data_IF_382240767646
#
_entry.id   IF_382240767646
#
_cell.length_a   1.000
_cell.length_b   1.000
_cell.length_c   1.000
_cell.angle_alpha   90.00
_cell.angle_beta   90.00
_cell.angle_gamma   90.00
#
_symmetry.space_group_name_H-M   'P 1'
#
loop_
_entity.id
_entity.type
_entity.pdbx_description
1 polymer ?
#
# COMPACT_ATOMS: atom_id res chain seq x y z
N UNK A 1 -47.23 4.94 8.01
CA UNK A 1 -47.07 4.12 7.21
C UNK A 1 -45.72 3.78 7.14
N UNK A 2 -45.01 2.85 7.51
CA UNK A 2 -43.72 2.52 7.16
C UNK A 2 -43.39 1.17 6.44
N UNK A 3 -42.10 1.17 5.75
CA UNK A 3 -42.36 0.13 4.75
C UNK A 3 -40.68 -0.41 5.43
N UNK A 4 -40.04 -1.35 5.51
CA UNK A 4 -38.85 -1.90 5.82
C UNK A 4 -37.86 -1.82 4.68
N UNK A 5 -36.47 -1.85 5.22
CA UNK A 5 -35.20 -1.71 3.70
C UNK A 5 -34.82 -2.80 4.46
N UNK A 6 -35.05 -3.71 3.57
CA UNK A 6 -34.68 -5.32 3.45
C UNK A 6 -33.39 -5.65 2.46
N UNK A 7 -32.62 -5.83 2.72
CA UNK A 7 -31.17 -6.93 2.27
C UNK A 7 -31.24 -8.15 2.86
N UNK A 8 -31.67 -9.33 1.94
CA UNK A 8 -31.06 -10.39 1.74
C UNK A 8 -31.74 -11.09 3.35
N UNK A 9 -32.92 -10.54 3.70
CA UNK A 9 -33.51 -11.25 4.97
C UNK A 9 -33.26 -10.21 6.06
N UNK A 10 -32.14 -9.25 5.86
CA UNK A 10 -32.15 -8.55 7.09
C UNK A 10 -32.40 -7.03 6.63
N UNK A 11 -33.17 -6.22 7.62
CA UNK A 11 -33.86 -5.18 7.60
C UNK A 11 -32.52 -4.12 8.19
N UNK A 12 -32.06 -3.05 7.30
CA UNK A 12 -31.04 -2.07 6.92
C UNK A 12 -31.80 -0.52 7.48
N UNK A 13 -32.67 -0.42 7.28
CA UNK A 13 -33.44 0.78 7.34
C UNK A 13 -34.56 0.84 7.29
N UNK A 14 -35.71 1.92 7.25
CA UNK A 14 -37.06 2.06 7.05
C UNK A 14 -37.18 3.31 6.42
N UNK A 15 -38.45 3.12 5.34
CA UNK A 15 -39.07 4.55 4.69
C UNK A 15 -40.16 4.72 5.77
N UNK A 16 -40.59 5.93 6.09
CA UNK A 16 -41.21 6.40 6.52
C UNK A 16 -42.19 7.64 5.86
N UNK A 17 -43.63 7.21 5.97
CA UNK A 17 -44.60 8.24 5.83
C UNK A 17 -45.85 8.56 6.31
N UNK A 18 -45.85 9.76 6.37
CA UNK A 18 -46.93 10.40 7.51
C UNK A 18 -47.77 11.19 6.59
N UNK A 19 -49.18 11.45 6.61
CA UNK A 19 -49.92 12.15 6.69
C UNK A 19 -50.77 13.26 7.74
N UNK A 20 -51.13 14.46 7.90
CA UNK A 20 -51.47 15.17 9.35
C UNK A 20 -52.85 15.03 9.03
N UNK A 21 -53.55 14.77 7.60
CA UNK A 21 -54.86 14.55 7.51
C UNK A 21 -55.35 12.76 7.65
N UNK A 22 -55.98 12.57 8.53
CA UNK A 22 -56.84 11.37 8.95
C UNK A 22 -57.46 10.75 7.67
N UNK A 23 -56.59 10.14 7.12
CA UNK A 23 -56.97 9.11 5.92
C UNK A 23 -55.62 7.94 5.61
N UNK A 24 -56.66 6.83 5.93
CA UNK A 24 -55.42 5.94 5.16
C UNK A 24 -54.50 5.86 3.73
N UNK A 25 -53.38 5.48 3.52
CA UNK A 25 -53.19 4.83 2.49
C UNK A 25 -53.94 4.14 1.96
N UNK A 26 -53.88 4.19 0.63
CA UNK A 26 -54.62 3.07 0.10
C UNK A 26 -53.27 1.89 -0.85
N UNK A 27 -54.20 1.07 -1.10
CA UNK A 27 -53.47 0.06 -1.69
C UNK A 27 -51.88 0.37 -2.74
N UNK A 28 -52.79 1.17 -3.50
CA UNK A 28 -51.82 1.32 -4.78
C UNK A 28 -50.64 2.60 -4.15
N UNK A 29 -51.38 3.05 -3.00
CA UNK A 29 -50.00 3.81 -2.46
C UNK A 29 -48.82 2.74 -2.23
N UNK A 30 -49.80 2.22 -1.25
CA UNK A 30 -48.57 0.90 -0.02
C UNK A 30 -48.09 0.45 -0.74
N UNK A 31 -48.32 0.02 -2.14
CA UNK A 31 -47.44 -0.98 -2.91
C UNK A 31 -46.38 0.42 -3.98
N UNK A 32 -46.57 1.25 -4.13
CA UNK A 32 -46.09 2.05 -4.47
C UNK A 32 -44.51 2.46 -3.48
N UNK A 33 -44.72 2.67 -2.42
CA UNK A 33 -43.86 2.84 -1.22
C UNK A 33 -43.01 1.50 -1.49
N UNK A 34 -43.23 0.33 -0.93
CA UNK A 34 -43.04 -1.15 -1.44
C UNK A 34 -41.65 -0.91 -2.12
N UNK A 35 -42.38 -0.95 -3.86
CA UNK A 35 -41.41 -0.70 -4.73
C UNK A 35 -40.31 0.59 -4.57
N UNK A 36 -40.43 1.60 -3.92
CA UNK A 36 -39.32 2.00 -3.78
C UNK A 36 -38.87 1.84 -2.36
N UNK A 37 -38.55 1.41 -1.65
CA UNK A 37 -38.43 0.27 -0.66
C UNK A 37 -37.27 -0.57 -1.43
N UNK A 38 -37.50 -1.30 -2.19
CA UNK A 38 -36.79 -2.18 -2.54
C UNK A 38 -35.88 -1.44 -3.59
N UNK A 39 -36.10 -0.31 -4.66
CA UNK A 39 -35.44 0.15 -5.37
C UNK A 39 -34.08 1.08 -4.19
N UNK A 40 -34.34 1.75 -3.32
CA UNK A 40 -33.94 2.13 -2.24
C UNK A 40 -32.67 1.68 -1.65
N UNK A 41 -33.76 -0.13 -1.40
CA UNK A 41 -31.69 -1.07 -0.84
C UNK A 41 -30.44 -0.91 -2.04
N UNK A 42 -31.20 -1.02 -3.41
CA UNK A 42 -30.62 -1.83 -4.62
C UNK A 42 -29.32 -0.21 -4.69
N UNK A 43 -30.26 0.54 -4.55
CA UNK A 43 -29.00 2.09 -4.57
C UNK A 43 -28.08 2.11 -3.56
N UNK A 44 -28.52 1.57 -2.28
CA UNK A 44 -27.72 2.13 -1.03
C UNK A 44 -26.53 0.47 -1.38
N UNK A 45 -26.89 -0.10 -1.93
CA UNK A 45 -26.11 -1.41 -1.74
C UNK A 45 -24.42 -0.79 -3.04
N UNK A 46 -25.35 -0.34 -4.06
CA UNK A 46 -24.44 0.04 -5.43
C UNK A 46 -23.38 1.11 -4.64
N UNK A 47 -23.88 2.05 -3.66
CA UNK A 47 -23.18 2.59 -3.59
C UNK A 47 -21.84 2.32 -2.27
N UNK A 48 -22.44 1.35 -1.55
CA UNK A 48 -21.77 0.50 0.00
C UNK A 48 -20.70 -0.16 -1.21
N UNK A 49 -21.07 -0.95 -2.38
CA UNK A 49 -20.06 -1.80 -3.08
C UNK A 49 -18.61 -0.66 -3.87
N UNK A 50 -19.31 0.49 -4.63
CA UNK A 50 -18.44 1.03 -5.17
C UNK A 50 -17.65 1.86 -3.95
N UNK A 51 -18.08 2.27 -2.80
CA UNK A 51 -17.20 2.40 -1.89
C UNK A 51 -15.76 1.48 -1.41
N UNK A 52 -16.43 0.42 -1.19
CA UNK A 52 -15.75 -1.01 -0.71
C UNK A 52 -14.92 -1.48 -1.77
N UNK A 53 -15.33 -1.02 -3.20
CA UNK A 53 -13.82 -1.04 -4.54
C UNK A 53 -13.08 0.09 -4.35
N UNK A 54 -13.44 0.93 -4.35
CA UNK A 54 -12.21 1.80 -4.12
C UNK A 54 -11.78 1.85 -3.34
N UNK A 55 -11.80 1.91 -1.72
CA UNK A 55 -11.30 1.57 -0.72
C UNK A 55 -10.05 0.46 -0.92
N UNK A 56 -10.89 -0.50 -1.65
CA UNK A 56 -9.23 -2.37 -1.94
C UNK A 56 -8.51 -1.49 -3.36
N UNK A 57 -8.96 -0.97 -4.04
CA UNK A 57 -8.22 -0.12 -5.61
C UNK A 57 -7.44 0.38 -4.42
N UNK A 58 -7.28 1.34 -3.43
CA UNK A 58 -6.55 1.92 -2.92
C UNK A 58 -5.43 1.88 -2.47
N UNK A 59 -5.94 0.52 -1.59
CA UNK A 59 -4.96 -0.47 -0.64
C UNK A 59 -4.19 -1.27 -1.60
N UNK A 60 -4.37 -1.88 -2.83
CA UNK A 60 -3.96 -2.04 -3.54
C UNK A 60 -2.96 -1.49 -4.14
N UNK A 61 -3.10 0.19 -4.90
CA UNK A 61 -2.47 0.90 -5.04
C UNK A 61 -1.17 0.97 -4.19
N UNK A 62 -0.98 1.50 -2.75
CA UNK A 62 -0.24 1.68 -1.82
C UNK A 62 0.45 0.69 -1.42
N UNK A 63 0.15 -0.65 -2.02
CA UNK A 63 0.47 -2.27 -1.62
C UNK A 63 1.67 -2.07 -2.81
N UNK A 64 1.19 -1.48 -4.09
CA UNK A 64 2.62 -1.96 -5.47
C UNK A 64 3.20 -1.08 -5.62
N UNK A 65 3.00 0.06 -4.42
CA UNK A 65 3.93 1.92 -4.65
C UNK A 65 4.90 1.07 -3.69
N UNK A 66 4.49 0.36 -2.61
CA UNK A 66 5.39 -0.02 -1.40
C UNK A 66 6.15 -1.21 -2.16
N UNK A 67 5.85 -1.93 -2.94
CA UNK A 67 6.55 -2.93 -3.28
C UNK A 67 7.69 -2.42 -4.11
N UNK A 68 6.86 -1.49 -5.10
CA UNK A 68 8.37 -0.78 -6.19
C UNK A 68 8.95 -0.36 -5.41
N UNK A 69 8.94 0.66 -4.26
CA UNK A 69 9.94 1.34 -4.06
C UNK A 69 11.09 0.73 -3.04
N UNK A 70 10.57 -0.79 -2.80
CA UNK A 70 11.15 -1.42 -2.26
C UNK A 70 11.94 -2.72 -2.95
N UNK A 71 12.02 -2.41 -4.23
CA UNK A 71 12.29 -3.28 -5.58
C UNK A 71 13.09 -2.68 -6.13
N UNK A 72 13.05 -1.35 -5.67
CA UNK A 72 14.36 -0.18 -6.75
C UNK A 72 15.33 0.41 -5.40
N UNK A 73 14.70 -0.07 -4.31
CA UNK A 73 16.47 -0.17 -3.06
C UNK A 73 16.44 -1.69 -3.30
N UNK A 74 15.90 -2.52 -3.25
CA UNK A 74 16.95 -4.18 -3.74
C UNK A 74 17.70 -3.76 -5.07
N UNK A 75 16.83 -3.39 -5.91
CA UNK A 75 17.59 -3.13 -7.13
C UNK A 75 18.82 -2.24 -6.79
N UNK A 76 19.18 -1.40 -6.42
CA UNK A 76 20.60 -0.29 -6.15
C UNK A 76 21.21 -1.15 -5.54
N UNK A 77 21.17 -1.62 -4.47
CA UNK A 77 21.59 -2.58 -3.57
C UNK A 77 22.22 -3.80 -4.12
N UNK A 78 21.65 -4.09 -5.29
CA UNK A 78 21.98 -5.42 -6.39
C UNK A 78 22.76 -4.90 -7.42
N UNK A 79 22.58 -3.38 -8.14
CA UNK A 79 23.19 -2.90 -8.84
C UNK A 79 24.20 -2.48 -8.42
N UNK A 80 24.81 -2.64 -7.25
CA UNK A 80 26.66 -2.32 -6.45
C UNK A 80 26.99 -3.95 -6.08
N UNK A 81 27.02 -5.31 -7.26
CA UNK A 81 28.10 -5.96 -6.85
C UNK A 81 29.07 -5.81 -7.67
N UNK A 82 29.62 -4.87 -8.68
CA UNK A 82 30.37 -4.59 -9.23
C UNK A 82 31.28 -3.41 -9.24
N UNK A 83 31.19 -2.94 -8.21
CA UNK A 83 31.70 -1.44 -7.95
C UNK A 83 31.77 -1.46 -6.47
N UNK A 84 32.37 -2.66 -5.65
CA UNK A 84 32.80 -3.15 -4.16
C UNK A 84 33.68 -1.59 -3.60
N UNK A 85 34.45 -0.71 -4.83
CA UNK A 85 35.68 -0.25 -4.34
C UNK A 85 34.96 1.17 -3.41
N UNK A 86 34.11 1.32 -3.50
CA UNK A 86 33.62 2.51 -2.57
C UNK A 86 33.31 2.11 -1.30
N UNK A 87 33.40 1.10 -1.12
CA UNK A 87 32.92 0.83 0.16
C UNK A 87 34.69 0.24 0.84
N UNK A 88 35.03 -0.55 0.08
CA UNK A 88 36.72 -0.56 1.00
C UNK A 88 37.58 0.62 0.60
N UNK A 89 37.18 1.82 0.35
CA UNK A 89 38.09 3.17 0.06
C UNK A 89 37.40 3.48 1.33
N UNK A 90 35.87 3.47 1.95
CA UNK A 90 35.68 4.09 3.16
C UNK A 90 35.96 2.82 4.49
N UNK A 91 36.04 2.16 4.07
CA UNK A 91 36.09 0.87 5.41
C UNK A 91 38.11 1.16 5.44
N UNK A 92 38.80 1.82 4.65
CA UNK A 92 40.64 1.84 4.60
C UNK A 92 40.58 3.28 5.36
N UNK A 93 39.66 4.26 4.94
CA UNK A 93 40.02 5.47 5.39
C UNK A 93 39.63 5.57 6.82
N UNK A 94 38.53 5.10 7.62
CA UNK A 94 38.09 5.04 8.60
C UNK A 94 39.73 4.07 9.33
N UNK A 95 39.39 3.30 9.00
CA UNK A 95 40.54 2.45 9.75
C UNK A 95 41.74 3.14 9.97
N UNK A 96 42.83 3.83 8.89
CA UNK A 96 43.52 3.96 9.00
C UNK A 96 43.63 5.35 10.13
N UNK A 97 42.54 6.25 10.24
CA UNK A 97 42.06 7.02 10.88
C UNK A 97 42.24 6.62 12.33
N UNK A 98 41.37 5.53 13.17
CA UNK A 98 41.30 5.38 14.17
C UNK A 98 42.29 4.36 14.81
N UNK A 99 43.18 3.98 13.36
CA UNK A 99 44.64 3.43 14.15
C UNK A 99 46.06 4.16 14.03
N UNK A 100 45.38 5.62 13.78
CA UNK A 100 46.23 6.54 13.69
C UNK A 100 47.34 6.35 12.68
N UNK A 101 47.27 5.53 11.39
CA UNK A 101 47.74 4.93 10.35
C UNK A 101 48.13 5.69 9.71
N UNK A 102 49.25 5.55 8.78
CA UNK A 102 49.89 7.09 7.73
C UNK A 102 49.69 6.07 6.17
N UNK A 103 49.39 4.62 6.29
CA UNK A 103 49.32 3.86 4.86
C UNK A 103 48.73 2.58 4.66
N UNK A 104 48.24 2.07 4.55
CA UNK A 104 47.21 0.73 4.27
C UNK A 104 46.78 0.05 3.19
N UNK A 105 46.20 -0.82 2.86
CA UNK A 105 45.66 -1.44 1.75
C UNK A 105 44.65 -2.75 1.86
N UNK A 106 43.75 -3.09 0.94
CA UNK A 106 43.05 -3.93 1.24
C UNK A 106 42.97 -5.07 0.43
N UNK A 107 42.94 -6.05 0.39
CA UNK A 107 43.17 -7.30 -0.55
C UNK A 107 42.21 -8.27 -0.40
N UNK A 108 41.52 -8.68 -1.63
CA UNK A 108 40.30 -9.54 -1.64
C UNK A 108 41.37 -11.07 -2.00
N UNK A 109 41.02 -11.94 -1.56
CA UNK A 109 41.41 -13.12 -1.87
C UNK A 109 40.25 -14.43 -2.52
N UNK A 110 40.14 -14.50 -3.63
CA UNK A 110 38.86 -15.33 -4.52
C UNK A 110 39.26 -16.81 -4.23
N UNK A 111 40.20 -17.58 -3.14
CA UNK A 111 40.45 -18.69 -3.26
C UNK A 111 41.50 -19.58 -3.75
N UNK A 112 41.87 -18.72 -5.17
CA UNK A 112 43.54 -19.01 -5.59
C UNK A 112 44.10 -17.91 -5.83
N UNK A 113 44.01 -16.40 -5.45
CA UNK A 113 44.94 -15.39 -5.38
C UNK A 113 44.63 -14.11 -4.89
N UNK A 114 45.33 -13.34 -4.03
CA UNK A 114 45.14 -12.27 -3.58
C UNK A 114 44.97 -11.05 -4.62
N UNK A 115 43.84 -10.65 -4.83
CA UNK A 115 43.59 -9.66 -5.60
C UNK A 115 43.54 -7.86 -4.95
N UNK A 116 44.06 -7.40 -5.48
CA UNK A 116 44.37 -5.82 -4.63
C UNK A 116 43.02 -4.63 -4.45
N UNK A 117 42.42 -4.64 -3.02
CA UNK A 117 41.23 -4.32 -3.75
C UNK A 117 40.72 -2.55 -3.10
N UNK A 118 41.91 -2.07 -2.76
CA UNK A 118 41.96 -0.66 -2.29
C UNK A 118 43.55 -0.24 -1.65
N UNK A 119 43.88 0.87 -1.82
CA UNK A 119 44.98 1.67 -1.06
C UNK A 119 44.85 3.04 -0.85
N UNK A 120 45.46 3.37 0.17
CA UNK A 120 45.64 5.01 0.32
C UNK A 120 47.17 5.56 0.57
N UNK A 121 47.16 6.26 -0.12
CA UNK A 121 48.76 7.25 0.13
C UNK A 121 50.09 6.42 -0.10
N UNK A 122 50.06 5.44 -1.83
CA UNK A 122 51.22 5.50 -2.11
C UNK A 122 51.91 6.79 -2.68
N UNK A 123 52.91 7.06 -1.76
CA UNK A 123 54.17 7.85 -2.82
C UNK A 123 54.59 7.52 -3.54
N UNK A 124 54.81 8.00 -4.58
CA UNK A 124 55.71 6.62 -6.26
C UNK A 124 56.97 6.40 -5.62
#
# INVERSE_FOLDING_TARGET
>A
MATPLIREGTPIGVINIRRTVVRPFNDKQIALLKTFADQAVIAIENVRLFQELQAKNREITESLEQQTATGEVLRVISSSPTDVQPVFDTILVDSLRICEAHYGGIFRFDGEAFHHAATTNVSP
#
